data_IF_034609961995
#
_entry.id   IF_034609961995
#
_cell.length_a   1.000
_cell.length_b   1.000
_cell.length_c   1.000
_cell.angle_alpha   90.00
_cell.angle_beta   90.00
_cell.angle_gamma   90.00
#
_symmetry.space_group_name_H-M   'P 1'
#
loop_
_entity.id
_entity.type
_entity.pdbx_description
1 polymer ?
#
# COMPACT_ATOMS: atom_id res chain seq x y z
N UNK A 1 14.73 -8.81 1.73
CA UNK A 1 14.23 -8.08 0.72
C UNK A 1 13.12 -8.30 0.21
N UNK A 2 12.19 -7.49 0.01
CA UNK A 2 10.31 -8.48 -0.68
C UNK A 2 10.38 -7.67 -2.16
N UNK A 3 9.91 -8.51 -3.09
CA UNK A 3 9.46 -7.81 -4.25
C UNK A 3 7.81 -7.16 -4.04
N UNK A 4 8.01 -5.98 -4.59
CA UNK A 4 7.04 -4.83 -4.64
C UNK A 4 6.05 -5.31 -4.93
N UNK A 5 5.90 -6.01 -6.42
CA UNK A 5 5.15 -6.96 -7.60
C UNK A 5 4.23 -7.19 -6.53
N UNK A 6 4.28 -8.49 -5.23
CA UNK A 6 3.33 -9.22 -4.93
C UNK A 6 2.93 -8.10 -3.93
N UNK A 7 2.90 -6.86 -3.65
CA UNK A 7 2.33 -5.70 -2.67
C UNK A 7 1.34 -5.08 -3.81
N UNK A 8 1.86 -4.16 -5.03
CA UNK A 8 1.29 -3.92 -6.11
C UNK A 8 -0.22 -4.97 -6.06
N UNK A 9 -0.21 -5.97 -6.84
CA UNK A 9 -1.18 -6.69 -7.13
C UNK A 9 -1.95 -7.11 -5.69
N UNK A 10 -1.57 -7.18 -4.69
CA UNK A 10 -2.52 -6.84 -3.59
C UNK A 10 -3.53 -5.74 -3.38
N UNK A 11 -2.64 -4.75 -3.17
CA UNK A 11 -3.27 -3.49 -3.53
C UNK A 11 -4.36 -3.40 -4.51
N UNK A 12 -4.16 -3.78 -5.79
CA UNK A 12 -5.10 -3.99 -7.17
C UNK A 12 -5.97 -4.61 -6.57
N UNK A 13 -5.69 -5.81 -6.24
CA UNK A 13 -7.58 -6.83 -5.72
C UNK A 13 -8.21 -6.58 -4.74
N UNK A 14 -7.65 -5.55 -3.66
CA UNK A 14 -8.52 -5.03 -2.91
C UNK A 14 -8.98 -3.77 -3.39
N UNK A 15 -8.97 -3.74 -4.70
CA UNK A 15 -9.10 -2.12 -5.18
C UNK A 15 -8.93 -1.03 -5.22
N UNK A 16 -7.67 -0.68 -4.91
CA UNK A 16 -7.32 0.92 -4.16
C UNK A 16 -6.43 1.26 -5.01
N UNK A 17 -6.78 2.45 -5.10
CA UNK A 17 -5.57 3.36 -6.20
C UNK A 17 -4.46 3.62 -4.87
N UNK A 18 -3.17 3.91 -5.86
CA UNK A 18 -2.23 4.14 -5.15
C UNK A 18 -2.02 5.08 -4.46
N UNK A 19 -2.82 6.17 -4.34
CA UNK A 19 -3.39 7.68 -3.35
C UNK A 19 -4.37 7.25 -2.31
N UNK A 20 -4.64 6.61 -2.73
CA UNK A 20 -6.05 5.74 -1.20
C UNK A 20 -5.42 4.45 -0.41
N UNK A 21 -4.26 3.69 -1.05
CA UNK A 21 -3.24 3.34 -0.04
C UNK A 21 -2.48 4.13 0.39
N UNK A 22 -1.84 5.16 -0.10
CA UNK A 22 -0.58 6.04 0.18
C UNK A 22 -1.01 7.12 1.42
N UNK A 23 -2.62 7.57 1.67
CA UNK A 23 -3.17 7.93 2.43
C UNK A 23 -2.99 7.38 4.15
N UNK A 24 -2.69 6.46 4.26
CA UNK A 24 -2.91 5.19 5.42
C UNK A 24 -1.27 4.98 5.85
N UNK A 25 -0.42 5.47 5.04
CA UNK A 25 1.48 4.88 4.62
C UNK A 25 1.92 6.37 5.90
N UNK A 26 2.31 5.75 7.01
CA UNK A 26 3.30 6.16 7.93
C UNK A 26 3.99 7.08 7.59
N UNK A 27 4.88 7.25 6.64
CA UNK A 27 5.70 7.98 6.49
C UNK A 27 5.54 9.73 5.51
N UNK A 28 5.16 8.78 4.50
CA UNK A 28 4.55 10.10 2.90
C UNK A 28 4.15 9.79 1.81
N UNK A 29 2.97 10.05 1.02
CA UNK A 29 2.72 9.60 0.15
C UNK A 29 3.63 9.88 -1.14
N UNK A 30 4.73 10.81 -1.54
CA UNK A 30 5.58 10.35 -2.11
C UNK A 30 6.31 9.21 -2.22
N UNK A 31 6.80 8.92 -0.61
CA UNK A 31 7.75 7.96 -0.52
C UNK A 31 6.92 6.24 -0.89
N UNK A 32 5.77 6.41 -0.78
CA UNK A 32 4.98 4.76 -0.62
C UNK A 32 4.75 4.75 -2.38
N UNK A 33 4.64 5.49 -3.05
CA UNK A 33 4.54 6.00 -4.56
C UNK A 33 6.24 5.43 -5.11
N UNK A 34 7.01 6.24 -4.20
CA UNK A 34 8.16 5.43 -4.81
C UNK A 34 8.94 4.30 -4.80
N UNK A 35 8.33 4.04 -3.35
CA UNK A 35 8.36 2.19 -3.16
C UNK A 35 7.45 1.64 -3.81
N UNK A 36 6.73 1.53 -4.36
CA UNK A 36 5.90 0.93 -5.61
C UNK A 36 6.54 0.75 -6.58
N UNK A 37 7.64 1.94 -7.09
CA UNK A 37 8.49 2.15 -8.43
C UNK A 37 9.72 1.41 -8.37
N UNK A 38 10.41 0.91 -7.14
CA UNK A 38 11.05 -0.15 -7.67
C UNK A 38 10.95 -1.45 -7.40
N UNK A 39 11.65 -2.63 -7.93
CA UNK A 39 11.97 -3.80 -8.02
C UNK A 39 11.64 -4.66 -6.91
N UNK A 40 12.20 -4.19 -5.73
CA UNK A 40 12.44 -4.96 -4.36
C UNK A 40 12.53 -3.29 -3.32
N UNK A 41 11.74 -3.87 -1.97
CA UNK A 41 11.86 -2.84 -0.58
C UNK A 41 12.29 -3.59 0.14
N UNK A 42 12.82 -2.91 1.28
CA UNK A 42 13.23 -3.15 2.92
C UNK A 42 12.25 -4.41 2.89
N UNK A 43 12.31 -5.54 4.28
CA UNK A 43 10.98 -6.14 4.88
C UNK A 43 10.16 -5.49 5.53
N UNK A 44 10.41 -4.25 6.56
CA UNK A 44 10.26 -3.31 7.00
C UNK A 44 9.08 -2.54 6.17
N UNK A 45 9.37 -1.82 4.90
CA UNK A 45 8.96 -1.42 4.39
C UNK A 45 7.64 -1.78 3.66
N UNK A 46 7.90 -3.22 3.43
CA UNK A 46 7.10 -4.23 2.61
C UNK A 46 5.74 -4.12 3.88
N UNK A 47 6.09 -4.47 5.42
CA UNK A 47 5.18 -4.76 6.04
C UNK A 47 4.28 -3.44 6.27
N UNK A 48 4.78 -2.53 6.17
CA UNK A 48 4.41 -0.83 6.23
C UNK A 48 3.09 -0.82 5.43
N UNK A 49 3.81 -1.07 3.91
CA UNK A 49 2.96 -0.82 2.97
C UNK A 49 1.73 -2.04 2.96
N UNK A 50 1.70 -3.04 3.40
CA UNK A 50 0.87 -3.76 3.19
C UNK A 50 -0.18 -3.79 4.19
N UNK A 51 0.15 -2.99 5.76
CA UNK A 51 -0.88 -2.58 6.87
C UNK A 51 -1.14 -1.29 6.12
N UNK A 52 -0.90 -0.22 5.09
CA UNK A 52 -1.64 1.00 4.92
C UNK A 52 -2.50 0.06 3.74
N UNK A 53 -2.34 -0.81 3.18
CA UNK A 53 -3.44 -0.97 2.20
C UNK A 53 -4.44 -2.05 2.78
N UNK A 54 -4.33 -2.49 3.87
CA UNK A 54 -5.43 -3.34 5.19
C UNK A 54 -6.34 -1.87 5.49
N UNK A 55 -6.01 -1.03 5.96
CA UNK A 55 -6.15 0.28 6.65
C UNK A 55 -7.00 0.82 5.74
N UNK A 56 -6.71 0.85 4.04
CA UNK A 56 -7.58 1.82 3.28
C UNK A 56 -8.64 0.94 2.90
N UNK A 57 -8.53 -0.56 2.72
CA UNK A 57 -9.37 -1.81 2.33
C UNK A 57 -10.33 -1.14 3.72
N UNK A 58 -10.10 -1.57 4.71
CA UNK A 58 -10.79 -1.29 6.00
C UNK A 58 -11.61 -0.20 5.97
N UNK A 59 -11.42 1.32 5.68
CA UNK A 59 -11.57 2.52 5.80
C UNK A 59 -12.95 3.11 4.51
N UNK A 60 -12.29 2.12 3.24
CA UNK A 60 -13.29 2.41 2.15
C UNK A 60 -14.17 1.14 2.09
N UNK A 61 -14.10 -0.08 3.10
CA UNK A 61 -15.78 -0.21 3.61
C UNK A 61 -16.36 0.09 4.22
N UNK A 62 -16.48 0.89 5.03
CA UNK A 62 -16.89 2.10 6.28
C UNK A 62 -17.37 3.24 5.44
N UNK A 63 -17.23 3.45 4.44
CA UNK A 63 -17.97 4.65 3.99
C UNK A 63 -18.90 4.04 2.63
N UNK A 64 -18.50 2.74 2.53
CA UNK A 64 -19.87 2.79 1.61
C UNK A 64 -21.16 1.55 2.76
N UNK A 65 -20.84 2.21 3.53
CA UNK A 65 -22.38 1.58 4.45
C UNK A 65 -23.05 2.70 5.24
#
# INVERSE_FOLDING_TARGET
MVSVKKIREYRELSGLTKTQASEFYCKSKQYYCRLETNDYVSDNDAKEMYQAINLARANKKKQNK
#
